data_IF_265598378622
#
_entry.id   IF_265598378622
#
_cell.length_a   1.000
_cell.length_b   1.000
_cell.length_c   1.000
_cell.angle_alpha   90.00
_cell.angle_beta   90.00
_cell.angle_gamma   90.00
#
_symmetry.space_group_name_H-M   'P 1'
#
loop_
_entity.id
_entity.type
_entity.pdbx_description
1 polymer ?
#
# COMPACT_ATOMS: atom_id res chain seq x y z
N UNK A 1 4.11 -13.13 30.23
CA UNK A 1 4.26 -14.37 31.53
C UNK A 1 5.65 -14.52 32.13
N UNK A 2 6.67 -14.88 30.96
CA UNK A 2 7.90 -15.26 31.44
C UNK A 2 8.70 -14.23 32.07
N UNK A 3 8.66 -12.98 31.44
CA UNK A 3 9.58 -11.73 31.98
C UNK A 3 8.73 -11.60 33.52
N UNK A 4 7.82 -11.54 33.69
CA UNK A 4 7.27 -11.27 35.10
C UNK A 4 7.19 -12.45 36.01
N UNK A 5 7.79 -13.59 35.64
CA UNK A 5 7.72 -14.69 36.47
C UNK A 5 9.22 -14.64 36.85
N UNK A 6 10.01 -13.92 35.92
CA UNK A 6 11.44 -13.56 36.60
C UNK A 6 12.03 -12.44 37.25
N UNK A 7 11.14 -11.50 37.32
CA UNK A 7 10.88 -10.82 37.92
C UNK A 7 10.94 -10.83 39.26
N UNK A 8 9.46 -11.61 39.47
CA UNK A 8 9.00 -12.05 41.04
C UNK A 8 10.52 -13.31 41.57
N UNK A 9 11.08 -13.84 40.71
CA UNK A 9 12.10 -15.01 41.13
C UNK A 9 13.46 -14.42 41.82
N UNK A 10 13.67 -13.18 41.23
CA UNK A 10 14.41 -12.04 41.11
C UNK A 10 14.40 -11.48 42.81
N UNK A 11 13.18 -11.25 42.90
CA UNK A 11 12.88 -10.42 43.73
C UNK A 11 12.76 -10.94 45.15
N UNK A 12 12.00 -12.48 45.23
CA UNK A 12 12.10 -13.38 46.35
C UNK A 12 13.71 -13.68 46.80
N UNK A 13 14.30 -13.93 45.83
CA UNK A 13 15.58 -14.15 46.16
C UNK A 13 16.28 -13.49 46.65
N UNK A 14 16.49 -11.85 46.00
CA UNK A 14 16.72 -10.66 46.95
C UNK A 14 16.72 -10.52 48.39
N UNK A 15 14.89 -10.52 48.60
CA UNK A 15 14.28 -10.65 49.93
C UNK A 15 14.94 -11.84 50.83
N UNK A 16 15.17 -13.00 50.43
CA UNK A 16 15.80 -13.76 51.41
C UNK A 16 17.35 -13.55 51.68
N UNK A 17 18.14 -13.01 50.53
CA UNK A 17 19.58 -12.17 50.55
C UNK A 17 19.58 -11.42 51.83
N UNK A 18 18.20 -10.59 51.65
CA UNK A 18 18.57 -9.34 52.66
C UNK A 18 18.26 -9.79 53.94
N UNK A 19 17.49 -10.94 53.94
CA UNK A 19 16.60 -11.40 55.55
C UNK A 19 18.38 -12.20 56.18
N UNK A 20 18.82 -13.10 55.07
CA UNK A 20 20.05 -13.81 55.65
C UNK A 20 21.23 -12.81 56.53
N UNK A 21 21.13 -11.62 55.61
CA UNK A 21 22.25 -10.72 55.30
C UNK A 21 21.79 -10.00 56.98
N UNK A 22 20.62 -9.85 57.02
CA UNK A 22 20.30 -8.54 58.38
C UNK A 22 20.45 -9.97 59.72
N UNK A 23 19.98 -10.76 59.61
CA UNK A 23 20.70 -11.80 60.82
C UNK A 23 21.77 -11.97 60.97
N UNK A 24 22.19 -12.30 60.25
CA UNK A 24 24.08 -11.64 60.62
C UNK A 24 24.46 -10.70 60.82
N UNK A 25 24.45 -9.43 60.36
CA UNK A 25 24.13 -8.59 61.42
C UNK A 25 24.15 -8.20 62.57
N UNK A 26 22.84 -8.51 62.86
CA UNK A 26 22.48 -8.63 64.47
C UNK A 26 23.08 -9.67 65.13
N UNK A 27 23.34 -10.88 64.32
CA UNK A 27 24.36 -11.81 65.59
C UNK A 27 25.71 -10.94 65.50
N UNK A 28 26.11 -10.45 64.53
CA UNK A 28 27.61 -9.70 64.47
C UNK A 28 27.81 -8.97 65.87
N UNK A 29 26.75 -7.87 65.75
CA UNK A 29 26.43 -7.48 67.00
C UNK A 29 26.18 -7.77 68.20
N UNK A 30 25.65 -8.69 68.38
CA UNK A 30 25.57 -9.60 69.75
C UNK A 30 26.99 -10.41 70.09
N UNK A 31 27.18 -10.88 69.07
CA UNK A 31 29.06 -10.89 69.36
C UNK A 31 29.90 -10.10 69.36
N UNK A 32 30.13 -9.06 69.20
CA UNK A 32 30.54 -7.75 69.39
C UNK A 32 30.19 -7.08 70.98
N UNK A 33 29.04 -7.04 71.16
CA UNK A 33 29.05 -7.00 72.46
C UNK A 33 29.57 -8.05 73.44
N UNK A 34 29.51 -9.23 73.62
CA UNK A 34 29.65 -10.44 73.87
C UNK A 34 31.42 -10.20 74.03
N UNK A 35 32.25 -9.68 73.21
CA UNK A 35 33.31 -9.85 73.12
C UNK A 35 33.93 -8.85 74.52
N UNK A 36 32.88 -7.51 74.07
CA UNK A 36 33.65 -6.33 75.01
C UNK A 36 33.15 -6.72 76.85
N UNK A 37 32.68 -8.06 76.59
CA UNK A 37 32.08 -8.16 78.68
C UNK A 37 33.89 -8.39 78.83
N UNK A 38 34.19 -7.98 80.42
CA UNK A 38 35.29 -8.22 81.48
C UNK A 38 34.58 -8.30 82.42
N UNK A 39 35.35 -8.98 83.70
CA UNK A 39 34.56 -9.20 84.85
C UNK A 39 34.77 -8.07 85.42
N UNK A 40 34.81 -6.62 85.63
CA UNK A 40 34.41 -5.41 85.64
C UNK A 40 33.06 -4.79 85.28
N UNK A 41 32.40 -5.17 84.31
CA UNK A 41 31.13 -4.88 83.47
C UNK A 41 29.89 -5.39 84.73
N UNK A 42 29.37 -3.83 84.32
CA UNK A 42 28.07 -3.61 85.31
C UNK A 42 26.64 -4.41 84.75
N UNK A 43 26.95 -5.06 83.64
CA UNK A 43 25.43 -5.53 83.23
C UNK A 43 25.86 -7.05 82.92
N UNK A 44 26.76 -7.83 83.54
CA UNK A 44 26.90 -9.14 83.52
C UNK A 44 25.75 -9.89 84.46
N UNK A 45 25.27 -11.12 84.72
CA UNK A 45 24.42 -11.56 85.90
C UNK A 45 24.28 -13.15 85.19
N UNK A 46 24.12 -13.89 86.38
CA UNK A 46 24.27 -15.28 86.34
C UNK A 46 22.94 -15.79 85.70
N UNK A 47 23.07 -16.56 84.49
CA UNK A 47 21.71 -17.22 83.99
C UNK A 47 21.42 -18.56 83.84
N UNK A 48 21.11 -19.20 84.63
CA UNK A 48 21.20 -20.74 85.05
C UNK A 48 20.40 -21.73 84.29
N UNK A 49 20.00 -21.32 82.96
CA UNK A 49 19.36 -21.94 82.31
C UNK A 49 20.20 -21.85 81.07
N UNK A 50 21.22 -21.36 80.47
CA UNK A 50 22.00 -20.73 79.00
C UNK A 50 23.03 -21.93 79.00
N UNK A 51 23.00 -22.80 80.06
CA UNK A 51 24.27 -23.85 79.34
C UNK A 51 23.92 -25.02 78.75
N UNK A 52 23.01 -24.85 78.04
CA UNK A 52 22.37 -25.81 77.31
C UNK A 52 22.36 -25.53 75.26
N UNK A 53 22.38 -26.26 74.67
CA UNK A 53 22.61 -25.82 73.29
C UNK A 53 21.09 -26.48 73.09
N UNK A 54 19.97 -26.06 72.28
CA UNK A 54 19.33 -25.75 71.62
C UNK A 54 19.38 -26.90 70.80
N UNK A 55 18.34 -27.94 71.02
CA UNK A 55 18.23 -28.91 69.79
C UNK A 55 17.82 -28.56 68.08
N UNK A 56 17.59 -27.28 67.88
CA UNK A 56 17.48 -27.06 66.77
C UNK A 56 18.47 -26.03 66.36
N UNK A 57 19.78 -25.72 67.03
CA UNK A 57 21.02 -25.06 66.72
C UNK A 57 21.37 -25.25 65.56
N UNK A 58 22.12 -24.28 64.90
CA UNK A 58 22.94 -24.88 63.57
C UNK A 58 24.64 -24.67 63.99
N UNK A 59 25.04 -25.91 63.22
CA UNK A 59 26.72 -25.76 63.11
C UNK A 59 27.20 -24.90 62.32
N UNK A 60 28.50 -24.40 62.67
CA UNK A 60 29.06 -23.72 61.58
C UNK A 60 29.21 -24.30 60.43
N UNK A 61 29.43 -25.31 59.96
CA UNK A 61 29.25 -26.39 58.31
C UNK A 61 27.50 -25.58 57.65
N UNK A 62 26.79 -26.15 58.18
CA UNK A 62 25.12 -26.17 58.22
C UNK A 62 24.68 -24.41 57.73
N UNK A 63 25.15 -23.55 58.33
CA UNK A 63 25.36 -21.83 59.12
C UNK A 63 25.92 -21.32 57.55
N UNK A 64 27.51 -21.99 57.26
CA UNK A 64 28.55 -21.86 56.35
C UNK A 64 27.16 -22.18 54.93
N UNK A 65 26.37 -23.44 54.95
CA UNK A 65 26.25 -23.62 53.18
C UNK A 65 24.64 -23.34 53.50
N UNK A 66 24.08 -22.66 54.44
CA UNK A 66 22.55 -21.82 54.04
C UNK A 66 22.96 -20.21 53.62
N UNK A 67 23.82 -19.80 53.61
CA UNK A 67 24.38 -18.54 53.27
C UNK A 67 24.72 -18.56 51.87
N UNK A 68 25.68 -19.86 51.61
CA UNK A 68 26.44 -20.22 50.29
C UNK A 68 24.95 -20.69 49.46
N UNK A 69 24.32 -21.73 49.86
CA UNK A 69 22.76 -22.23 49.17
C UNK A 69 22.02 -21.24 48.30
N UNK A 70 22.05 -19.71 49.29
CA UNK A 70 21.39 -18.52 49.26
C UNK A 70 21.83 -18.11 48.54
N UNK A 71 23.04 -17.96 48.17
CA UNK A 71 24.28 -16.75 47.41
C UNK A 71 23.35 -17.60 46.04
N UNK A 72 24.04 -18.89 45.92
CA UNK A 72 24.21 -19.81 44.73
C UNK A 72 22.76 -19.30 44.35
N UNK A 73 21.48 -19.82 45.12
CA UNK A 73 20.38 -19.50 43.98
C UNK A 73 20.16 -18.14 43.15
N UNK A 74 20.22 -17.52 44.05
CA UNK A 74 20.42 -15.85 43.71
C UNK A 74 21.38 -15.55 42.21
N UNK A 75 22.39 -16.04 42.35
CA UNK A 75 22.98 -16.10 41.41
C UNK A 75 22.75 -16.65 40.01
N UNK A 76 21.72 -17.75 40.18
CA UNK A 76 21.43 -18.44 38.81
C UNK A 76 20.26 -17.71 38.53
N UNK A 77 19.21 -17.29 39.50
CA UNK A 77 18.37 -16.50 38.98
C UNK A 77 18.81 -14.94 38.41
N UNK A 78 19.86 -14.37 38.94
CA UNK A 78 20.32 -13.05 38.06
C UNK A 78 21.02 -14.01 36.51
N UNK A 79 21.63 -14.56 36.58
CA UNK A 79 21.90 -15.55 35.46
C UNK A 79 20.62 -15.77 34.04
N UNK A 80 19.62 -16.24 35.12
CA UNK A 80 18.64 -16.56 34.12
C UNK A 80 17.74 -14.94 33.59
N UNK A 81 17.61 -14.11 34.42
CA UNK A 81 17.34 -12.88 34.33
C UNK A 81 18.27 -12.05 33.22
N UNK A 82 19.46 -11.93 33.60
CA UNK A 82 20.77 -11.40 32.32
C UNK A 82 20.47 -12.38 31.00
N UNK A 83 19.89 -13.53 31.03
CA UNK A 83 19.90 -14.37 29.47
C UNK A 83 18.38 -13.69 29.00
N UNK A 84 17.74 -13.53 30.24
CA UNK A 84 16.42 -13.46 29.19
C UNK A 84 16.35 -12.09 29.10
N UNK A 85 16.72 -11.31 29.53
CA UNK A 85 16.65 -10.19 28.41
C UNK A 85 17.88 -9.92 27.75
N UNK A 86 18.78 -10.87 27.75
CA UNK A 86 19.39 -10.21 26.31
C UNK A 86 18.66 -10.92 25.27
N UNK A 87 17.62 -12.35 25.61
CA UNK A 87 17.01 -12.58 24.10
C UNK A 87 15.96 -12.32 24.13
N UNK A 88 15.22 -11.29 24.71
CA UNK A 88 14.00 -10.20 24.51
C UNK A 88 14.93 -9.17 23.70
N UNK A 89 15.46 -8.61 24.14
CA UNK A 89 16.72 -7.32 23.44
C UNK A 89 16.68 -8.19 21.28
N UNK A 90 17.47 -9.24 21.42
CA UNK A 90 17.57 -9.51 20.40
C UNK A 90 16.21 -9.86 19.53
N UNK A 91 15.21 -10.57 19.91
CA UNK A 91 13.94 -10.38 19.26
C UNK A 91 13.45 -9.02 19.26
N UNK A 92 13.58 -8.48 19.56
CA UNK A 92 12.97 -6.97 19.56
C UNK A 92 13.31 -6.26 18.48
N UNK A 93 15.10 -6.02 17.95
CA UNK A 93 16.22 -5.84 17.10
C UNK A 93 15.69 -6.66 15.73
N UNK A 94 15.39 -7.74 15.86
CA UNK A 94 15.22 -8.88 14.90
C UNK A 94 13.78 -8.07 14.41
N UNK A 95 12.67 -8.14 15.12
CA UNK A 95 11.72 -7.74 14.86
C UNK A 95 11.33 -6.24 14.30
N UNK A 96 12.57 -5.76 14.80
CA UNK A 96 12.36 -4.05 14.35
C UNK A 96 13.06 -3.91 13.15
N UNK A 97 13.99 -4.80 12.77
CA UNK A 97 14.58 -4.76 10.98
C UNK A 97 13.50 -5.82 10.06
N UNK A 98 12.90 -6.80 10.83
CA UNK A 98 12.22 -7.31 9.76
C UNK A 98 11.23 -6.20 9.25
N UNK A 99 10.34 -5.41 10.12
CA UNK A 99 9.28 -4.65 9.75
C UNK A 99 9.70 -3.25 9.34
N UNK A 100 11.18 -2.89 8.99
CA UNK A 100 11.89 -1.81 7.95
C UNK A 100 12.09 -2.78 6.75
N UNK A 101 12.56 -4.01 7.08
CA UNK A 101 12.92 -4.56 5.56
C UNK A 101 11.31 -4.65 4.65
N UNK A 102 10.15 -5.16 5.72
CA UNK A 102 8.52 -4.85 5.22
C UNK A 102 7.74 -3.95 4.45
N UNK A 103 8.82 -2.73 5.19
CA UNK A 103 8.31 -1.11 5.16
C UNK A 103 8.91 -0.68 3.89
N UNK A 104 10.35 -0.86 3.48
CA UNK A 104 11.41 -1.27 2.25
C UNK A 104 10.36 -1.82 1.15
N UNK A 105 10.12 -3.07 1.33
CA UNK A 105 10.07 -4.04 0.41
C UNK A 105 8.25 -3.36 -0.55
N UNK A 106 7.32 -2.82 0.59
CA UNK A 106 6.23 -1.96 0.56
C UNK A 106 6.10 -0.68 -0.21
N UNK A 107 7.55 -0.13 -0.13
CA UNK A 107 7.56 1.14 -0.75
C UNK A 107 8.22 0.67 -1.83
N UNK A 108 8.51 -0.13 -2.23
CA UNK A 108 9.55 -0.49 -3.85
C UNK A 108 8.01 -1.05 -4.62
N UNK A 109 7.21 -1.85 -4.14
CA UNK A 109 6.25 -2.21 -4.66
C UNK A 109 5.30 -0.83 -5.26
N UNK A 110 4.82 0.27 -3.84
CA UNK A 110 4.55 0.97 -4.50
C UNK A 110 5.04 2.14 -5.53
N UNK A 111 6.59 2.33 -5.88
CA UNK A 111 7.44 3.23 -6.63
C UNK A 111 7.08 2.34 -7.87
N UNK A 112 7.18 0.80 -7.86
CA UNK A 112 7.01 0.08 -9.76
C UNK A 112 5.68 -0.14 -9.63
N UNK A 113 4.27 0.27 -8.82
CA UNK A 113 3.14 0.30 -9.14
C UNK A 113 2.53 1.94 -10.08
N UNK A 114 2.86 2.83 -9.14
CA UNK A 114 3.42 4.29 -9.82
C UNK A 114 4.09 4.24 -10.92
N UNK A 115 4.51 3.90 -11.65
CA UNK A 115 5.78 3.47 -12.52
C UNK A 115 5.01 2.82 -13.87
N UNK A 116 4.16 1.74 -13.33
CA UNK A 116 3.32 0.69 -14.58
C UNK A 116 1.91 1.62 -14.80
N UNK A 117 1.27 2.65 -13.85
CA UNK A 117 0.32 3.55 -13.90
C UNK A 117 0.52 4.45 -15.14
N UNK A 118 1.65 4.72 -14.76
CA UNK A 118 2.17 6.18 -15.63
C UNK A 118 2.70 5.94 -17.05
N UNK A 119 2.93 4.85 -17.13
CA UNK A 119 3.24 3.67 -18.63
C UNK A 119 2.11 3.72 -18.98
N UNK A 120 1.22 3.21 -18.60
CA UNK A 120 -0.32 2.80 -18.86
C UNK A 120 -0.86 4.18 -18.99
N UNK A 121 -1.03 5.04 -18.44
CA UNK A 121 -1.34 6.55 -18.77
C UNK A 121 -0.79 7.05 -19.48
N UNK A 122 0.28 7.10 -19.96
CA UNK A 122 1.19 7.93 -21.31
C UNK A 122 0.49 7.05 -22.81
N UNK A 123 0.62 5.40 -22.61
CA UNK A 123 -0.38 4.88 -23.65
C UNK A 123 -1.46 5.29 -24.35
N UNK A 124 -2.36 5.57 -22.82
CA UNK A 124 -3.83 6.02 -22.90
C UNK A 124 -4.15 7.30 -23.65
N UNK A 125 -3.01 8.35 -23.43
CA UNK A 125 -3.09 9.59 -23.67
C UNK A 125 -2.59 10.11 -25.00
N UNK A 126 -1.63 9.28 -25.45
CA UNK A 126 -0.82 8.56 -26.76
C UNK A 126 -2.38 7.96 -27.73
N UNK A 127 -2.95 7.17 -27.59
CA UNK A 127 -4.12 6.84 -27.95
C UNK A 127 -4.82 7.75 -28.45
N UNK A 128 -5.47 8.70 -27.32
CA UNK A 128 -6.50 9.46 -27.50
C UNK A 128 -6.26 10.54 -28.44
N UNK A 129 -4.74 11.01 -28.33
CA UNK A 129 -4.45 11.78 -29.40
C UNK A 129 -4.59 11.63 -30.70
N UNK A 130 -4.00 10.05 -31.11
CA UNK A 130 -4.50 9.29 -32.44
C UNK A 130 -5.95 9.77 -32.57
N UNK A 131 -6.51 8.70 -31.75
CA UNK A 131 -8.19 9.30 -32.16
C UNK A 131 -8.79 10.48 -32.41
N UNK A 132 -8.05 11.36 -31.28
CA UNK A 132 -8.81 12.84 -31.55
C UNK A 132 -8.39 13.23 -33.32
N UNK A 133 -7.02 12.83 -34.32
CA UNK A 133 -6.66 13.24 -35.09
C UNK A 133 -7.85 12.40 -36.11
N UNK A 134 -7.97 11.11 -35.71
CA UNK A 134 -8.72 10.23 -36.57
C UNK A 134 -9.92 10.92 -36.62
N UNK A 135 -10.53 11.71 -35.81
CA UNK A 135 -12.13 12.19 -35.42
C UNK A 135 -11.72 13.42 -36.40
N UNK A 136 -10.94 14.16 -36.50
CA UNK A 136 -10.85 15.38 -37.36
C UNK A 136 -10.67 14.71 -38.93
N UNK A 137 -9.78 13.98 -39.02
CA UNK A 137 -9.83 13.27 -40.60
C UNK A 137 -11.01 12.99 -41.48
N UNK A 138 -11.93 11.98 -40.05
CA UNK A 138 -12.74 11.56 -40.58
C UNK A 138 -14.31 12.93 -40.45
N UNK A 139 -14.28 13.96 -39.61
CA UNK A 139 -15.33 14.68 -39.83
C UNK A 139 -15.08 15.64 -41.51
N UNK A 140 -13.80 15.70 -41.93
CA UNK A 140 -13.31 16.35 -43.19
C UNK A 140 -13.41 15.34 -44.25
N UNK A 141 -13.77 14.95 -44.00
CA UNK A 141 -14.17 13.20 -44.94
C UNK A 141 -15.58 13.31 -45.07
N UNK A 142 -16.41 13.24 -44.13
CA UNK A 142 -17.70 13.87 -43.62
C UNK A 142 -18.27 14.85 -44.74
N UNK A 143 -17.56 16.20 -44.08
CA UNK A 143 -17.85 17.30 -45.51
C UNK A 143 -17.88 17.07 -46.56
N UNK A 144 -16.23 16.67 -47.08
CA UNK A 144 -16.20 16.05 -48.49
C UNK A 144 -17.50 15.33 -49.29
N UNK A 145 -17.96 14.70 -48.42
CA UNK A 145 -18.70 13.33 -49.16
C UNK A 145 -20.45 14.30 -49.13
N UNK A 146 -20.72 15.50 -47.96
CA UNK A 146 -21.47 15.83 -48.27
C UNK A 146 -21.43 16.93 -49.55
N UNK A 147 -20.73 17.62 -50.14
CA UNK A 147 -20.18 18.19 -50.93
C UNK A 147 -20.54 17.78 -52.20
N UNK A 148 -19.63 16.82 -52.23
CA UNK A 148 -19.45 15.52 -53.22
C UNK A 148 -21.33 15.30 -53.79
N UNK A 149 -22.05 15.17 -52.86
CA UNK A 149 -23.48 14.67 -53.25
C UNK A 149 -24.17 15.75 -53.60
N UNK A 150 -24.03 17.06 -52.92
CA UNK A 150 -24.69 18.60 -53.83
C UNK A 150 -23.96 18.82 -54.69
N UNK A 151 -22.62 18.64 -55.16
CA UNK A 151 -22.22 19.09 -56.45
C UNK A 151 -22.91 18.01 -57.71
N UNK A 152 -23.29 16.83 -57.13
CA UNK A 152 -24.10 15.74 -58.34
C UNK A 152 -25.77 16.34 -58.33
N UNK A 153 -26.43 16.45 -57.25
CA UNK A 153 -27.39 17.23 -57.51
C UNK A 153 -27.98 18.19 -58.26
N UNK A 154 -27.10 18.90 -58.63
CA UNK A 154 -27.32 20.42 -59.35
C UNK A 154 -27.16 19.90 -60.95
N UNK A 155 -26.55 18.79 -61.47
CA UNK A 155 -26.81 18.56 -62.89
C UNK A 155 -27.66 17.55 -63.01
N UNK A 156 -28.02 16.88 -61.86
CA UNK A 156 -29.14 15.73 -61.82
C UNK A 156 -30.36 16.61 -62.03
N UNK A 157 -30.82 17.76 -61.39
CA UNK A 157 -31.64 18.57 -61.56
C UNK A 157 -31.85 19.37 -62.84
N UNK A 158 -30.25 19.55 -63.46
CA UNK A 158 -30.64 20.12 -65.06
C UNK A 158 -30.96 18.84 -65.95
N UNK A 159 -30.86 17.64 -65.55
CA UNK A 159 -30.81 16.16 -66.18
C UNK A 159 -32.40 16.06 -66.47
N UNK A 160 -33.34 15.98 -65.09
CA UNK A 160 -34.81 16.20 -65.07
C UNK A 160 -35.39 17.39 -65.36
N UNK A 161 -35.18 18.71 -65.06
CA UNK A 161 -35.58 19.55 -65.82
C UNK A 161 -35.89 19.11 -67.44
N UNK A 162 -35.07 19.00 -67.96
CA UNK A 162 -34.37 18.72 -69.24
C UNK A 162 -35.68 17.48 -69.83
N UNK A 163 -35.57 16.36 -69.10
CA UNK A 163 -36.95 15.47 -69.60
C UNK A 163 -38.34 15.98 -69.36
N UNK A 164 -38.26 16.23 -68.00
CA UNK A 164 -39.56 16.87 -67.72
C UNK A 164 -40.19 17.74 -69.14
N UNK A 165 -39.68 18.74 -69.31
CA UNK A 165 -39.53 19.82 -70.09
C UNK A 165 -39.62 19.25 -71.55
N UNK A 166 -39.20 17.79 -72.15
CA UNK A 166 -39.36 17.44 -73.35
C UNK A 166 -40.46 16.46 -72.97
N UNK A 167 -41.13 16.26 -72.22
CA UNK A 167 -42.66 15.40 -72.18
C UNK A 167 -43.42 15.82 -72.32
N UNK A 168 -43.44 17.63 -72.32
CA UNK A 168 -44.22 18.19 -73.50
C UNK A 168 -44.36 18.53 -75.03
N UNK A 169 -43.63 17.69 -75.76
CA UNK A 169 -43.42 17.84 -76.96
C UNK A 169 -44.78 17.25 -77.53
N UNK A 170 -45.12 17.94 -78.58
CA UNK A 170 -46.30 17.99 -79.25
C UNK A 170 -46.34 16.99 -80.31
N UNK A 171 -47.54 15.63 -79.92
CA UNK A 171 -47.67 14.36 -81.34
C UNK A 171 -47.03 13.83 -81.83
N UNK A 172 -46.32 13.90 -82.97
CA UNK A 172 -44.85 13.19 -83.57
C UNK A 172 -44.10 13.62 -82.64
N UNK A 173 -43.47 15.05 -82.46
CA UNK A 173 -42.17 15.33 -82.05
C UNK A 173 -42.15 14.90 -80.51
N UNK A 174 -43.08 14.53 -79.81
CA UNK A 174 -42.77 13.47 -78.61
C UNK A 174 -41.61 12.12 -79.16
N UNK A 175 -40.40 12.71 -79.52
CA UNK A 175 -39.54 11.85 -80.30
C UNK A 175 -38.60 11.25 -79.39
N UNK A 176 -38.66 10.01 -79.24
CA UNK A 176 -37.23 9.70 -78.37
C UNK A 176 -35.72 9.34 -79.07
N UNK A 177 -35.53 10.47 -79.03
CA UNK A 177 -34.53 10.79 -80.31
C UNK A 177 -33.12 10.39 -78.97
N UNK A 178 -31.62 10.42 -79.70
CA UNK A 178 -30.47 10.05 -79.21
C UNK A 178 -30.47 11.04 -77.59
N UNK A 179 -30.71 12.08 -77.60
CA UNK A 179 -30.72 12.88 -76.78
C UNK A 179 -31.43 12.73 -75.53
N UNK A 180 -32.95 12.27 -75.82
CA UNK A 180 -33.49 11.75 -74.92
C UNK A 180 -32.70 10.43 -73.82
N UNK A 181 -32.28 9.52 -74.74
CA UNK A 181 -32.04 8.10 -74.43
C UNK A 181 -31.10 8.65 -73.27
N UNK A 182 -29.78 9.85 -73.69
CA UNK A 182 -28.79 10.13 -73.23
C UNK A 182 -29.26 10.51 -71.56
N UNK A 183 -29.87 11.70 -71.65
CA UNK A 183 -30.42 12.65 -70.79
C UNK A 183 -31.29 10.91 -69.53
N UNK A 184 -31.39 9.72 -70.12
CA UNK A 184 -32.03 9.05 -69.10
C UNK A 184 -30.93 8.17 -68.78
N UNK A 185 -29.99 7.80 -69.51
CA UNK A 185 -28.75 7.42 -68.85
C UNK A 185 -27.75 8.18 -68.05
N UNK A 186 -27.82 9.85 -68.17
CA UNK A 186 -27.56 10.02 -67.14
C UNK A 186 -28.06 10.45 -65.69
N UNK A 187 -29.29 10.63 -65.94
CA UNK A 187 -30.07 10.53 -64.92
C UNK A 187 -29.98 9.36 -63.64
N UNK A 188 -29.75 7.86 -64.73
CA UNK A 188 -29.65 6.79 -63.86
C UNK A 188 -28.28 7.01 -63.43
N UNK A 189 -27.29 7.16 -63.89
CA UNK A 189 -25.91 7.25 -63.69
C UNK A 189 -25.57 7.82 -62.43
N UNK A 190 -26.11 9.06 -62.05
CA UNK A 190 -26.37 10.23 -61.28
C UNK A 190 -26.77 9.22 -60.00
N UNK A 191 -27.85 8.95 -60.62
CA UNK A 191 -28.95 8.12 -59.25
C UNK A 191 -27.96 7.20 -58.52
N UNK A 192 -27.57 6.28 -58.93
CA UNK A 192 -26.43 5.50 -58.25
C UNK A 192 -25.48 6.05 -57.97
N UNK A 193 -24.51 6.71 -58.34
CA UNK A 193 -23.39 7.61 -57.98
C UNK A 193 -23.71 7.99 -56.45
N UNK A 194 -24.64 9.14 -56.51
CA UNK A 194 -25.19 9.78 -55.66
C UNK A 194 -26.20 9.04 -54.17
N UNK A 195 -26.78 7.89 -54.85
CA UNK A 195 -26.94 6.93 -53.45
C UNK A 195 -25.60 5.95 -53.17
N UNK A 196 -24.65 5.50 -53.72
CA UNK A 196 -22.78 5.36 -53.52
C UNK A 196 -22.55 6.11 -52.51
N UNK A 197 -22.74 7.69 -52.67
CA UNK A 197 -22.14 8.71 -51.69
C UNK A 197 -23.00 8.73 -50.61
N UNK A 198 -24.12 8.64 -50.62
CA UNK A 198 -25.00 8.67 -49.21
C UNK A 198 -25.09 7.75 -48.49
N UNK A 199 -24.63 6.11 -48.75
CA UNK A 199 -24.31 4.91 -48.42
C UNK A 199 -22.95 5.36 -47.51
N UNK A 200 -21.96 5.80 -47.98
CA UNK A 200 -20.40 5.75 -47.63
C UNK A 200 -20.36 7.45 -46.51
N UNK A 201 -21.82 7.99 -46.79
CA UNK A 201 -21.34 9.21 -45.56
C UNK A 201 -22.25 8.72 -44.56
N UNK A 202 -23.31 7.83 -44.64
CA UNK A 202 -24.13 7.01 -43.37
C UNK A 202 -22.85 6.17 -42.48
N UNK A 203 -21.87 5.34 -43.31
CA UNK A 203 -21.03 4.45 -43.13
C UNK A 203 -19.84 5.40 -42.40
N UNK A 204 -19.67 6.95 -42.68
CA UNK A 204 -18.73 7.53 -42.32
C UNK A 204 -19.04 8.28 -40.74
N UNK A 205 -20.67 8.39 -41.18
CA UNK A 205 -21.00 9.08 -39.75
C UNK A 205 -21.17 7.91 -38.68
N UNK A 206 -21.68 6.97 -38.94
CA UNK A 206 -21.12 5.73 -37.82
C UNK A 206 -20.23 5.67 -37.20
N UNK A 207 -18.99 6.08 -38.09
CA UNK A 207 -17.79 5.53 -37.41
C UNK A 207 -17.23 6.48 -36.51
N UNK A 208 -17.79 7.92 -37.06
CA UNK A 208 -17.70 8.93 -36.38
C UNK A 208 -17.51 9.28 -34.95
N UNK A 209 -19.12 8.43 -34.72
CA UNK A 209 -20.16 8.11 -33.27
C UNK A 209 -19.10 7.05 -32.83
N UNK A 210 -18.65 6.23 -33.88
CA UNK A 210 -17.65 5.41 -32.73
C UNK A 210 -16.20 5.39 -31.56
N UNK A 211 -15.58 6.23 -33.09
CA UNK A 211 -14.63 7.28 -32.04
C UNK A 211 -14.57 8.07 -31.13
N UNK A 212 -16.00 8.94 -31.35
CA UNK A 212 -16.18 9.66 -29.97
C UNK A 212 -16.29 9.06 -28.91
N UNK A 213 -17.41 7.82 -28.93
CA UNK A 213 -17.28 7.14 -27.75
C UNK A 213 -15.96 5.78 -26.96
N UNK A 214 -15.15 6.21 -28.50
CA UNK A 214 -13.62 5.57 -28.04
C UNK A 214 -13.20 6.78 -27.26
N UNK A 215 -13.17 7.98 -27.57
CA UNK A 215 -12.68 9.06 -26.93
C UNK A 215 -12.99 9.40 -25.45
N UNK A 216 -14.49 9.67 -25.27
CA UNK A 216 -14.73 9.43 -24.23
C UNK A 216 -14.38 8.31 -23.31
N UNK A 217 -14.30 7.31 -23.30
CA UNK A 217 -13.80 5.96 -22.80
C UNK A 217 -11.97 6.47 -22.27
N UNK A 218 -11.32 6.53 -23.68
CA UNK A 218 -10.30 7.01 -22.76
C UNK A 218 -9.87 7.97 -21.83
N UNK A 219 -10.95 9.54 -21.98
CA UNK A 219 -10.99 10.30 -21.40
C UNK A 219 -10.84 9.93 -19.82
N UNK A 220 -11.95 9.22 -19.69
CA UNK A 220 -12.25 8.36 -18.42
C UNK A 220 -10.82 7.29 -17.95
N UNK A 221 -10.33 6.58 -18.33
CA UNK A 221 -9.43 6.05 -18.09
C UNK A 221 -8.07 6.74 -17.41
N UNK A 222 -8.02 7.59 -18.07
CA UNK A 222 -7.00 8.88 -18.12
C UNK A 222 -7.29 9.40 -16.93
N UNK A 223 -8.42 9.64 -16.72
CA UNK A 223 -8.64 10.47 -15.24
C UNK A 223 -8.36 9.25 -14.02
N UNK A 224 -9.13 7.95 -14.26
CA UNK A 224 -8.97 7.08 -13.05
C UNK A 224 -7.47 6.65 -12.91
N UNK A 225 -6.39 6.42 -14.01
CA UNK A 225 -5.44 6.30 -13.44
C UNK A 225 -3.90 7.56 -13.01
N UNK A 226 -4.90 8.81 -13.30
CA UNK A 226 -4.60 10.35 -12.90
C UNK A 226 -4.58 9.93 -11.50
N UNK A 227 -6.14 9.98 -11.11
CA UNK A 227 -6.76 9.87 -9.43
C UNK A 227 -5.81 8.38 -8.61
N UNK A 228 -5.33 7.40 -9.32
CA UNK A 228 -4.87 6.27 -8.84
C UNK A 228 -3.44 7.06 -8.36
N UNK A 229 -2.53 7.28 -9.53
CA UNK A 229 -1.04 8.22 -8.92
C UNK A 229 -1.18 8.69 -7.87
N UNK A 230 -2.37 9.70 -7.93
CA UNK A 230 -2.27 10.52 -6.73
C UNK A 230 -2.60 10.29 -5.70
N UNK A 231 -3.40 9.09 -5.19
CA UNK A 231 -3.50 8.54 -4.31
C UNK A 231 -2.43 7.66 -3.49
N UNK A 232 -1.83 6.75 -4.48
CA UNK A 232 -0.46 5.96 -4.54
C UNK A 232 0.74 6.97 -3.72
N UNK A 233 0.89 8.35 -4.49
CA UNK A 233 1.92 9.08 -3.86
C UNK A 233 1.41 10.00 -2.96
N UNK A 234 0.35 10.86 -3.17
CA UNK A 234 0.00 12.12 -1.99
C UNK A 234 -0.48 11.96 -1.31
N UNK A 235 -1.03 10.29 -1.05
CA UNK A 235 -1.42 10.09 0.21
C UNK A 235 -0.85 8.53 1.05
N UNK A 236 -0.78 8.30 0.03
CA UNK A 236 -0.49 6.52 0.41
C UNK A 236 1.25 6.66 1.38
N UNK A 237 2.09 7.22 0.11
CA UNK A 237 3.53 7.00 -0.23
C UNK A 237 3.92 8.50 1.33
N UNK A 238 3.07 9.60 1.04
CA UNK A 238 3.57 10.22 1.86
C UNK A 238 3.14 10.03 3.42
N UNK A 239 2.39 9.25 3.81
CA UNK A 239 2.26 9.05 4.81
C UNK A 239 3.03 8.07 5.43
N UNK A 240 3.61 7.34 4.72
CA UNK A 240 4.84 5.95 4.49
C UNK A 240 6.21 6.79 5.14
N UNK A 241 6.69 7.99 4.62
CA UNK A 241 7.79 8.61 5.46
C UNK A 241 8.03 8.74 6.26
N UNK A 242 6.66 8.72 7.60
CA UNK A 242 6.59 8.59 8.70
C UNK A 242 6.87 7.35 9.55
N UNK A 243 7.53 6.60 8.89
CA UNK A 243 7.74 5.26 9.46
C UNK A 243 8.62 5.11 10.59
N UNK A 244 8.39 4.89 11.59
CA UNK A 244 9.67 4.88 12.89
C UNK A 244 11.01 4.25 12.73
N UNK A 245 12.10 4.86 12.81
CA UNK A 245 12.92 4.21 13.02
C UNK A 245 13.74 2.82 13.89
N UNK A 246 14.36 2.12 13.96
CA UNK A 246 14.52 0.69 14.58
C UNK A 246 14.60 1.22 15.64
N UNK A 247 15.30 1.86 16.18
CA UNK A 247 15.52 2.58 17.72
C UNK A 247 13.89 2.78 17.88
N UNK A 248 13.15 3.37 17.57
CA UNK A 248 11.88 3.76 18.22
C UNK A 248 10.96 2.59 18.10
N UNK A 249 10.96 1.23 16.90
CA UNK A 249 10.27 0.42 17.16
C UNK A 249 10.92 -0.75 18.31
N UNK A 250 12.23 -0.50 18.58
CA UNK A 250 12.64 -1.28 20.05
C UNK A 250 12.12 -0.89 21.32
N UNK A 251 11.44 0.05 21.08
CA UNK A 251 10.73 0.60 22.61
C UNK A 251 11.78 1.61 22.88
N UNK A 252 12.82 1.98 22.80
CA UNK A 252 13.98 3.03 23.28
C UNK A 252 13.06 4.62 22.86
N UNK A 253 12.51 5.51 23.59
CA UNK A 253 12.23 6.76 23.48
C UNK A 253 13.33 7.56 23.59
#
# INVERSE_FOLDING_TARGET
MQAGNQMRLNQDHKEVCEMDWSDKVETYNTDDKCGRYSNQSTNIQLHPGSVKFEESASTPETWAKFSHDNIYRAEREKLASINLRALIDNILHDVAEDLRMQCAAVNEAFAKRCEELEDAKHKLEYHLKNTLKEIGDQEANIAALKQAIKDKEAPMKVAQTRLYDRSFRPNVELCRDPAQFRLISEVEELTESIESLKKKLLESEQSLRNLEDTRMNLEKEIAVKTNSIFIDRQKCMAHRTRYPVVFKLTGYQ
#
